data_IF_456960727070
#
_entry.id   IF_456960727070
#
_cell.length_a   1.000
_cell.length_b   1.000
_cell.length_c   1.000
_cell.angle_alpha   90.00
_cell.angle_beta   90.00
_cell.angle_gamma   90.00
#
_symmetry.space_group_name_H-M   'P 1'
#
loop_
_entity.id
_entity.type
_entity.pdbx_description
1 polymer ?
#
# COMPACT_ATOMS: atom_id res chain seq x y z
N UNK A 1 -18.60 -19.08 -32.10
CA UNK A 1 -19.00 -19.96 -30.93
C UNK A 1 -18.16 -21.01 -30.59
N UNK A 2 -17.35 -21.24 -28.95
CA UNK A 2 -16.45 -22.42 -28.56
C UNK A 2 -17.37 -23.44 -28.14
N UNK A 3 -17.87 -24.51 -29.20
CA UNK A 3 -18.34 -25.33 -28.54
C UNK A 3 -17.81 -26.03 -27.08
N UNK A 4 -16.27 -26.23 -27.02
CA UNK A 4 -16.26 -26.86 -25.82
C UNK A 4 -15.15 -26.20 -25.20
N UNK A 5 -15.66 -25.15 -24.65
CA UNK A 5 -14.58 -24.27 -23.61
C UNK A 5 -15.65 -24.60 -22.36
N UNK A 6 -14.65 -25.14 -21.26
CA UNK A 6 -14.48 -25.54 -20.23
C UNK A 6 -15.09 -23.87 -19.29
N UNK A 7 -15.60 -24.00 -18.16
CA UNK A 7 -15.84 -22.67 -17.48
C UNK A 7 -14.43 -22.72 -16.77
N UNK A 8 -13.80 -21.64 -17.15
CA UNK A 8 -12.30 -20.63 -16.49
C UNK A 8 -12.42 -21.48 -14.90
N UNK A 9 -11.57 -22.07 -14.62
CA UNK A 9 -11.52 -22.19 -12.90
C UNK A 9 -11.94 -20.98 -11.89
N UNK A 10 -13.13 -20.79 -10.99
CA UNK A 10 -12.83 -20.01 -9.96
C UNK A 10 -12.46 -21.05 -8.59
N UNK A 11 -11.43 -20.18 -8.02
CA UNK A 11 -10.88 -20.91 -6.63
C UNK A 11 -12.33 -20.82 -5.41
N UNK A 12 -12.06 -21.43 -4.38
CA UNK A 12 -13.23 -21.24 -4.04
C UNK A 12 -13.59 -19.89 -2.76
N UNK A 13 -11.71 -19.11 -2.61
CA UNK A 13 -12.05 -18.12 -2.33
C UNK A 13 -12.88 -16.57 -3.16
N UNK A 14 -12.53 -17.05 -4.40
CA UNK A 14 -13.48 -16.20 -5.30
C UNK A 14 -15.00 -16.25 -4.98
N UNK A 15 -15.36 -17.34 -5.11
CA UNK A 15 -16.55 -18.21 -4.71
C UNK A 15 -17.40 -17.56 -3.82
N UNK A 16 -16.30 -17.44 -2.37
CA UNK A 16 -16.98 -16.83 -1.45
C UNK A 16 -16.96 -15.74 -1.19
N UNK A 17 -16.26 -14.75 -2.13
CA UNK A 17 -15.77 -13.53 -2.02
C UNK A 17 -17.36 -12.74 -2.94
N UNK A 18 -17.75 -13.56 -4.13
CA UNK A 18 -18.10 -13.16 -4.90
C UNK A 18 -19.95 -13.65 -3.92
N UNK A 19 -19.93 -14.34 -3.45
CA UNK A 19 -21.61 -14.43 -2.54
C UNK A 19 -21.69 -13.27 -1.21
N UNK A 20 -20.15 -12.97 -0.77
CA UNK A 20 -20.52 -12.42 0.73
C UNK A 20 -20.88 -10.70 -0.22
N UNK A 21 -20.22 -10.45 -1.41
CA UNK A 21 -20.57 -9.29 -1.99
C UNK A 21 -22.29 -9.20 -2.14
N UNK A 22 -22.70 -10.63 -3.32
CA UNK A 22 -24.15 -10.30 -3.19
C UNK A 22 -25.00 -10.43 -2.14
N UNK A 23 -24.68 -10.92 -1.14
CA UNK A 23 -25.57 -11.00 0.05
C UNK A 23 -25.41 -9.78 0.84
N UNK A 24 -24.07 -8.84 0.60
CA UNK A 24 -24.10 -7.70 1.56
C UNK A 24 -23.51 -6.84 0.56
N UNK A 25 -24.20 -5.81 -0.23
CA UNK A 25 -24.29 -4.71 -1.62
C UNK A 25 -23.98 -3.63 -0.61
N UNK A 26 -24.14 -3.37 0.52
CA UNK A 26 -23.29 -2.38 1.39
C UNK A 26 -22.19 -2.61 1.97
N UNK A 27 -21.07 -3.41 1.83
CA UNK A 27 -19.88 -3.92 2.13
C UNK A 27 -19.06 -3.07 1.45
N UNK A 28 -18.98 -2.53 -0.05
CA UNK A 28 -18.06 -1.83 -0.72
C UNK A 28 -17.99 -0.29 0.16
N UNK A 29 -19.07 -0.02 0.37
CA UNK A 29 -19.01 1.27 0.93
C UNK A 29 -18.79 1.46 2.49
N UNK A 30 -18.95 0.56 3.46
CA UNK A 30 -18.39 0.45 4.43
C UNK A 30 -16.96 -0.13 4.25
N UNK A 31 -16.52 -1.20 3.43
CA UNK A 31 -14.84 -0.88 3.17
C UNK A 31 -14.61 0.75 2.90
N UNK A 32 -14.90 1.21 2.29
CA UNK A 32 -14.24 2.78 1.87
C UNK A 32 -14.14 3.55 2.86
N UNK A 33 -15.27 3.00 3.65
CA UNK A 33 -15.61 4.53 4.67
C UNK A 33 -14.50 3.82 5.87
N UNK A 34 -14.36 2.38 6.34
CA UNK A 34 -13.45 2.05 6.84
C UNK A 34 -11.67 2.59 6.45
N UNK A 35 -11.42 2.28 5.00
CA UNK A 35 -10.39 2.82 4.95
C UNK A 35 -10.12 4.23 4.77
N UNK A 36 -10.97 5.17 4.52
CA UNK A 36 -11.12 6.63 5.09
C UNK A 36 -10.71 6.87 6.43
N UNK A 37 -10.86 6.12 7.52
CA UNK A 37 -10.86 6.29 8.68
C UNK A 37 -8.90 6.53 8.70
N UNK A 38 -8.60 5.44 8.44
CA UNK A 38 -6.84 5.25 9.11
C UNK A 38 -5.71 5.40 7.20
N UNK A 39 -6.38 4.93 6.41
CA UNK A 39 -5.79 4.79 5.23
C UNK A 39 -5.67 5.84 3.99
N UNK A 40 -7.22 6.86 3.63
CA UNK A 40 -7.11 7.39 2.67
C UNK A 40 -7.32 8.54 3.25
N UNK A 41 -5.91 9.18 3.63
CA UNK A 41 -5.70 10.56 4.28
C UNK A 41 -5.75 11.57 3.41
N UNK A 42 -6.51 12.97 2.94
CA UNK A 42 -6.11 14.12 2.86
C UNK A 42 -4.27 14.62 3.10
N UNK A 43 -3.61 14.62 1.99
CA UNK A 43 -2.06 15.14 2.10
C UNK A 43 -2.11 16.45 1.67
N UNK A 44 -2.13 17.47 2.49
CA UNK A 44 -1.30 18.73 2.11
C UNK A 44 -0.62 18.94 1.34
N UNK A 45 -0.65 18.65 -0.01
CA UNK A 45 0.41 19.25 -1.32
C UNK A 45 1.37 20.52 -1.22
N UNK A 46 1.23 21.27 -0.27
CA UNK A 46 1.92 22.72 -0.05
C UNK A 46 2.67 22.30 1.22
N UNK A 47 2.38 21.72 1.96
CA UNK A 47 2.70 20.63 3.24
C UNK A 47 3.68 19.84 2.98
N UNK A 48 3.35 19.56 2.21
CA UNK A 48 4.36 18.02 1.70
C UNK A 48 5.75 18.41 0.90
N UNK A 49 5.77 19.90 0.04
CA UNK A 49 6.91 20.45 -0.31
C UNK A 49 7.50 20.76 0.76
N UNK A 50 6.70 21.78 1.93
CA UNK A 50 8.12 22.39 2.77
C UNK A 50 8.63 21.24 3.64
N UNK A 51 8.02 20.07 3.98
CA UNK A 51 8.76 19.13 4.64
C UNK A 51 10.09 18.14 3.88
N UNK A 52 9.64 17.90 2.30
CA UNK A 52 10.60 17.62 1.01
C UNK A 52 12.17 18.79 1.37
N UNK A 53 11.52 20.22 1.46
CA UNK A 53 12.31 20.89 1.58
C UNK A 53 13.14 21.33 2.37
N UNK A 54 12.64 20.62 3.39
CA UNK A 54 13.35 21.09 4.99
C UNK A 54 14.15 19.71 5.35
N UNK A 55 14.05 18.48 4.75
CA UNK A 55 14.61 16.84 4.94
C UNK A 55 16.29 17.23 4.99
N UNK A 56 16.90 16.66 6.12
CA UNK A 56 18.13 16.66 6.60
C UNK A 56 18.66 15.67 6.20
N UNK A 57 19.39 15.50 5.67
CA UNK A 57 20.30 14.08 5.18
C UNK A 57 20.67 13.18 6.56
N UNK A 58 20.07 12.23 6.76
CA UNK A 58 20.61 10.93 7.67
C UNK A 58 21.80 10.35 7.09
N UNK A 59 23.14 10.25 8.02
CA UNK A 59 23.51 9.27 8.30
C UNK A 59 23.22 7.71 7.63
N UNK A 60 23.88 7.60 6.61
CA UNK A 60 23.36 5.49 7.04
C UNK A 60 23.42 4.64 8.25
N UNK A 61 24.42 5.39 8.72
CA UNK A 61 25.02 4.55 10.17
C UNK A 61 24.88 5.69 11.72
N UNK A 62 23.54 5.53 12.10
CA UNK A 62 23.60 6.52 13.23
C UNK A 62 24.30 6.42 14.40
N UNK A 63 25.03 5.64 14.57
CA UNK A 63 26.53 5.07 15.58
C UNK A 63 27.54 5.50 15.02
N UNK A 64 27.55 5.87 13.80
CA UNK A 64 29.08 5.56 12.98
C UNK A 64 29.81 6.54 13.50
N UNK A 65 30.95 6.35 14.75
CA UNK A 65 31.58 7.62 15.43
C UNK A 65 32.37 8.04 14.81
N UNK A 66 33.12 7.76 13.48
CA UNK A 66 34.16 8.43 12.57
C UNK A 66 34.22 7.58 11.41
N UNK A 67 33.94 8.48 10.07
CA UNK A 67 34.73 8.10 8.93
C UNK A 67 35.93 8.26 8.55
N UNK A 68 37.04 6.99 9.33
CA UNK A 68 38.40 7.88 9.31
C UNK A 68 38.54 6.06 8.05
N UNK A 69 38.93 6.84 7.24
CA UNK A 69 40.01 5.85 5.77
C UNK A 69 40.70 5.49 6.73
N UNK A 70 40.50 3.85 7.22
CA UNK A 70 42.11 2.99 7.40
C UNK A 70 43.24 3.28 6.60
N UNK A 71 44.04 4.06 6.81
CA UNK A 71 45.19 4.28 5.65
C UNK A 71 45.64 2.92 5.33
N UNK A 72 45.91 3.28 3.73
CA UNK A 72 46.36 1.92 2.77
C UNK A 72 47.69 1.71 3.56
N UNK A 73 47.98 0.12 3.57
CA UNK A 73 48.69 -0.73 4.04
C UNK A 73 49.83 -0.06 3.55
#
# INVERSE_FOLDING_TARGET
MHLFRYPDYKSEATQFIQKLKAEKPSLEEEQRQGRALLWDKAVDAQAWQGYQAARVAQKPYVYQTSDTPQQAR
#
